data_IF_913188160712
#
_entry.id   IF_913188160712
#
_cell.length_a   1.000
_cell.length_b   1.000
_cell.length_c   1.000
_cell.angle_alpha   90.00
_cell.angle_beta   90.00
_cell.angle_gamma   90.00
#
_symmetry.space_group_name_H-M   'P 1'
#
loop_
_entity.id
_entity.type
_entity.pdbx_description
1 polymer ?
#
# COMPACT_ATOMS: atom_id res chain seq x y z
N UNK A 1 -29.06 0.57 -6.68
CA UNK A 1 -28.59 -0.56 -6.18
C UNK A 1 -27.63 -1.37 -6.18
N UNK A 2 -28.25 -1.86 -7.96
CA UNK A 2 -26.85 -2.66 -8.60
C UNK A 2 -25.94 -2.12 -8.70
N UNK A 3 -26.24 -0.67 -9.33
CA UNK A 3 -24.73 0.17 -9.30
C UNK A 3 -24.01 -0.36 -7.55
N UNK A 4 -24.40 0.18 -7.15
CA UNK A 4 -24.30 0.33 -5.08
C UNK A 4 -23.24 -1.34 -4.95
N UNK A 5 -23.98 -2.43 -5.23
CA UNK A 5 -23.33 -3.57 -5.23
C UNK A 5 -21.90 -3.72 -6.37
N UNK A 6 -22.40 -3.26 -7.53
CA UNK A 6 -21.08 -3.23 -8.22
C UNK A 6 -19.94 -2.28 -7.76
N UNK A 7 -20.13 -1.65 -7.02
CA UNK A 7 -19.21 -0.37 -6.73
C UNK A 7 -18.41 -0.87 -5.16
N UNK A 8 -19.57 -1.58 -4.33
CA UNK A 8 -19.04 -1.98 -3.64
C UNK A 8 -17.79 -3.71 -3.74
N UNK A 9 -18.62 -4.23 -4.89
CA UNK A 9 -17.47 -5.21 -4.64
C UNK A 9 -16.33 -5.03 -5.91
N UNK A 10 -16.23 -3.68 -6.37
CA UNK A 10 -14.65 -3.28 -6.63
C UNK A 10 -13.99 -2.58 -5.95
N UNK A 11 -15.14 -1.98 -4.91
CA UNK A 11 -14.41 -1.23 -3.72
C UNK A 11 -13.96 -2.89 -2.88
N UNK A 12 -14.35 -3.58 -2.78
CA UNK A 12 -14.14 -4.58 -2.17
C UNK A 12 -12.41 -4.88 -2.43
N UNK A 13 -12.40 -5.41 -4.14
CA UNK A 13 -11.13 -5.76 -4.78
C UNK A 13 -10.05 -4.68 -4.38
N UNK A 14 -10.43 -3.72 -4.46
CA UNK A 14 -9.40 -3.02 -4.15
C UNK A 14 -8.77 -2.54 -2.66
N UNK A 15 -9.81 -2.66 -1.84
CA UNK A 15 -9.14 -2.74 -0.35
C UNK A 15 -8.34 -3.96 -0.19
N UNK A 16 -8.93 -5.42 -0.48
CA UNK A 16 -8.11 -6.97 -0.55
C UNK A 16 -6.56 -6.36 -1.15
N UNK A 17 -6.30 -5.63 -2.09
CA UNK A 17 -5.06 -5.25 -2.73
C UNK A 17 -4.38 -4.24 -1.56
N UNK A 18 -5.23 -3.52 -1.02
CA UNK A 18 -4.58 -2.31 -0.46
C UNK A 18 -3.93 -3.35 1.35
N UNK A 19 -4.93 -3.79 1.20
CA UNK A 19 -4.51 -4.61 2.53
C UNK A 19 -2.87 -5.87 2.23
N UNK A 20 -2.97 -6.43 1.21
CA UNK A 20 -2.03 -7.40 0.80
C UNK A 20 -0.81 -6.30 0.88
N UNK A 21 -0.88 -4.85 0.45
CA UNK A 21 0.14 -3.97 -0.13
C UNK A 21 0.75 -3.71 1.54
N UNK A 22 -0.02 -3.50 2.34
CA UNK A 22 0.12 -3.11 3.70
C UNK A 22 0.91 -4.40 3.98
N UNK A 23 0.70 -5.18 4.26
CA UNK A 23 1.42 -6.93 4.54
C UNK A 23 2.95 -7.03 4.15
N UNK A 24 2.74 -6.98 2.96
CA UNK A 24 4.12 -7.04 1.92
C UNK A 24 4.83 -5.63 2.84
N UNK A 25 4.61 -4.46 3.01
CA UNK A 25 5.33 -3.42 3.44
C UNK A 25 5.63 -3.51 4.82
N UNK A 26 4.81 -4.38 5.80
CA UNK A 26 5.64 -4.63 7.03
C UNK A 26 6.48 -5.78 6.51
N UNK A 27 6.35 -6.63 5.69
CA UNK A 27 7.38 -7.89 5.66
C UNK A 27 9.22 -7.54 5.03
N UNK A 28 8.65 -6.13 4.35
CA UNK A 28 10.06 -5.70 4.05
C UNK A 28 10.80 -4.76 4.84
N UNK A 29 9.29 -4.16 6.11
CA UNK A 29 10.57 -2.97 6.99
C UNK A 29 11.23 -4.15 8.09
N UNK A 30 10.26 -5.79 8.09
CA UNK A 30 10.48 -6.06 9.26
C UNK A 30 12.44 -6.83 9.43
N UNK A 31 12.30 -7.65 7.71
CA UNK A 31 13.41 -8.28 6.90
C UNK A 31 14.84 -7.12 6.55
N UNK A 32 14.22 -5.80 6.78
CA UNK A 32 15.24 -5.20 6.34
C UNK A 32 16.10 -4.64 7.71
N UNK A 33 15.20 -4.63 8.74
CA UNK A 33 15.59 -4.69 9.72
C UNK A 33 14.88 -3.13 10.41
N UNK A 34 14.57 -2.36 9.54
CA UNK A 34 14.07 -1.08 10.28
C UNK A 34 13.04 -1.54 11.10
N UNK A 35 12.28 -2.20 11.47
CA UNK A 35 11.16 -2.21 12.27
C UNK A 35 11.58 -2.88 13.64
N UNK A 36 12.81 -2.92 13.99
CA UNK A 36 13.68 -2.96 15.39
C UNK A 36 14.22 -1.73 15.56
N UNK A 37 14.35 -1.02 14.47
CA UNK A 37 15.40 0.36 14.87
C UNK A 37 14.61 1.59 14.46
N UNK A 38 13.80 1.33 14.39
CA UNK A 38 13.15 2.84 13.81
C UNK A 38 11.33 2.41 13.78
N UNK A 39 10.89 3.95 15.01
CA UNK A 39 10.10 3.66 15.36
C UNK A 39 8.64 3.87 14.27
N UNK A 40 9.24 4.43 13.54
CA UNK A 40 7.73 4.77 12.17
C UNK A 40 7.96 3.68 11.30
N UNK A 41 8.78 2.54 11.45
CA UNK A 41 8.44 1.46 10.99
C UNK A 41 7.52 0.40 10.88
N UNK A 42 6.91 0.77 12.79
CA UNK A 42 6.26 0.04 12.70
C UNK A 42 4.68 0.79 13.11
N UNK A 43 5.06 2.08 12.77
CA UNK A 43 3.45 2.71 12.95
C UNK A 43 2.29 2.85 11.94
N UNK A 44 1.25 1.73 12.25
CA UNK A 44 0.60 1.53 11.11
C UNK A 44 -0.02 2.55 10.15
N UNK A 45 -0.38 3.95 10.51
CA UNK A 45 -0.76 4.94 9.82
C UNK A 45 0.37 4.68 8.66
N UNK A 46 1.49 4.73 9.14
CA UNK A 46 2.55 5.41 8.37
C UNK A 46 2.86 4.13 6.95
N UNK A 47 2.17 2.79 7.15
CA UNK A 47 2.16 1.52 6.58
C UNK A 47 1.14 1.77 5.82
N UNK A 48 0.18 2.38 6.10
CA UNK A 48 -1.02 2.25 5.46
C UNK A 48 -1.15 3.47 4.64
N UNK A 49 -0.60 4.31 4.89
CA UNK A 49 -0.40 5.67 4.00
C UNK A 49 0.23 4.98 2.47
N UNK A 50 1.47 4.46 3.23
CA UNK A 50 2.31 3.80 1.81
C UNK A 50 1.92 3.10 1.12
N UNK A 51 0.75 1.97 1.77
CA UNK A 51 -0.40 1.08 1.06
C UNK A 51 -1.18 1.70 0.06
N UNK A 52 -1.72 2.86 0.56
CA UNK A 52 -2.37 3.31 -0.05
C UNK A 52 -2.15 4.15 -1.70
N UNK A 53 -0.59 4.83 -1.05
CA UNK A 53 -0.61 5.59 -2.30
C UNK A 53 0.57 5.04 -3.13
N UNK A 54 0.77 3.85 -2.55
CA UNK A 54 1.91 3.01 -3.87
C UNK A 54 1.45 3.29 -5.36
N UNK A 55 0.27 2.87 -5.89
CA UNK A 55 0.07 2.92 -7.28
C UNK A 55 -0.02 4.05 -7.66
N UNK A 56 0.42 5.14 -7.04
CA UNK A 56 0.30 6.75 -7.63
C UNK A 56 1.49 6.73 -8.01
N UNK A 57 2.32 6.13 -6.42
CA UNK A 57 3.86 6.88 -6.29
C UNK A 57 4.49 5.79 -7.69
N UNK A 58 3.98 4.51 -8.24
CA UNK A 58 4.61 3.99 -8.51
C UNK A 58 4.44 4.15 -10.65
N UNK A 59 2.89 5.12 -10.17
CA UNK A 59 2.59 5.58 -11.70
C UNK A 59 3.74 7.10 -11.83
N UNK A 60 3.55 7.79 -11.10
CA UNK A 60 4.60 9.11 -10.80
C UNK A 60 6.12 8.81 -11.09
N UNK A 61 7.15 7.54 -10.78
CA UNK A 61 8.09 7.16 -10.85
C UNK A 61 8.12 7.08 -12.38
N UNK A 62 7.06 6.21 -13.16
CA UNK A 62 7.23 5.60 -14.33
C UNK A 62 7.13 6.97 -15.57
N UNK A 63 6.26 7.86 -15.05
CA UNK A 63 5.99 9.36 -15.76
C UNK A 63 7.38 9.65 -15.97
N UNK A 64 8.28 9.68 -14.35
CA UNK A 64 9.50 10.78 -14.37
C UNK A 64 10.31 9.71 -15.38
N UNK A 65 9.96 8.61 -15.16
CA UNK A 65 11.87 7.75 -16.08
C UNK A 65 12.34 7.17 -14.92
N UNK A 66 11.84 7.13 -14.16
CA UNK A 66 12.54 6.78 -12.63
C UNK A 66 12.32 5.51 -11.64
N UNK A 67 11.11 4.76 -12.66
CA UNK A 67 10.53 3.76 -11.72
C UNK A 67 10.70 2.24 -12.09
N UNK A 68 12.28 2.20 -12.43
CA UNK A 68 12.48 0.99 -13.11
C UNK A 68 13.12 0.03 -12.26
#
# INVERSE_FOLDING_TARGET
>A
KLEEEKDTFDNLEAYKKKVLRHEIIHAFLFESGLASNSYWADNEEIVDWIAIQFPKLSQAFKDADCGE
#
